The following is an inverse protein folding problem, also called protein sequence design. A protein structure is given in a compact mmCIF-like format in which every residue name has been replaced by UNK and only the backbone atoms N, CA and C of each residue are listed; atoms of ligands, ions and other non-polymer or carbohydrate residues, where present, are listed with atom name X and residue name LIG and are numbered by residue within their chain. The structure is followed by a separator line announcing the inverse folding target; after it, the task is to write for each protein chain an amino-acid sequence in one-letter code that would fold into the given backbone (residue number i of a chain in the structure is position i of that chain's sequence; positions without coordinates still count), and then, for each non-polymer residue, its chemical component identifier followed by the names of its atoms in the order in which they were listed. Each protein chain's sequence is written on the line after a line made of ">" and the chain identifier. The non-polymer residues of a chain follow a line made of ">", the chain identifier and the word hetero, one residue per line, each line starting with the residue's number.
data_IF_415714850082
#
_entry.id   IF_415714850082
#
_cell.length_a   1.000
_cell.length_b   1.000
_cell.length_c   1.000
_cell.angle_alpha   90.00
_cell.angle_beta   90.00
_cell.angle_gamma   90.00
#
_symmetry.space_group_name_H-M   'P 1'
#
loop_
_entity.id
_entity.type
_entity.pdbx_description
1 polymer ?
#
# COMPACT_ATOMS: atom_id res chain seq x y z
N UNK A 1 22.12 34.77 13.00
CA UNK A 1 21.78 33.58 13.09
C UNK A 1 20.61 32.51 12.65
N UNK A 2 21.06 31.97 12.01
CA UNK A 2 19.24 31.32 11.44
C UNK A 2 18.74 30.55 12.98
N UNK A 3 16.96 30.49 12.83
CA UNK A 3 16.80 29.89 13.82
C UNK A 3 16.22 28.08 14.13
N UNK A 4 17.88 27.72 14.00
CA UNK A 4 17.85 26.10 14.15
C UNK A 4 16.95 25.57 14.43
N UNK A 5 16.28 26.39 15.49
CA UNK A 5 14.87 25.54 16.54
C UNK A 5 13.87 25.24 15.39
N UNK A 6 13.19 26.31 14.34
CA UNK A 6 12.45 25.55 13.47
C UNK A 6 12.37 24.46 12.39
N UNK A 7 13.90 24.50 12.45
CA UNK A 7 14.77 23.54 10.99
C UNK A 7 14.31 22.26 12.18
N UNK A 8 14.19 21.80 13.23
CA UNK A 8 13.95 20.47 14.05
C UNK A 8 12.38 19.98 14.20
N UNK A 9 12.01 20.80 13.73
CA UNK A 9 10.49 20.57 14.34
C UNK A 9 9.97 20.19 13.03
N UNK A 10 9.58 18.69 13.56
CA UNK A 10 8.64 17.66 12.11
C UNK A 10 7.42 18.28 12.34
N UNK A 11 6.90 19.18 10.98
CA UNK A 11 5.65 19.35 10.86
C UNK A 11 4.73 18.09 11.14
N UNK A 12 3.75 18.28 11.80
CA UNK A 12 2.20 17.42 11.79
C UNK A 12 1.84 16.51 10.90
N UNK A 13 2.13 16.99 9.36
CA UNK A 13 2.27 15.69 8.57
C UNK A 13 3.50 15.08 8.22
N UNK A 14 4.42 15.25 8.51
CA UNK A 14 5.12 14.42 8.70
C UNK A 14 5.14 13.64 9.62
N UNK A 15 4.74 13.76 10.74
CA UNK A 15 3.87 12.91 11.85
C UNK A 15 3.23 11.78 11.59
N UNK A 16 2.17 12.51 11.02
CA UNK A 16 1.02 12.33 10.50
C UNK A 16 0.99 10.86 9.80
N UNK A 17 2.22 11.25 8.85
CA UNK A 17 2.51 10.31 7.28
C UNK A 17 2.76 9.02 8.18
N UNK A 18 4.03 9.11 8.61
CA UNK A 18 4.97 8.09 9.44
C UNK A 18 3.99 7.19 10.57
N UNK A 19 2.78 7.21 10.70
CA UNK A 19 2.00 6.49 11.71
C UNK A 19 2.17 4.99 10.96
N UNK A 20 2.21 3.71 12.01
CA UNK A 20 1.95 2.89 11.80
C UNK A 20 0.77 2.46 11.12
N UNK A 21 0.19 2.87 11.37
CA UNK A 21 -1.64 2.32 10.98
C UNK A 21 -1.77 2.30 9.42
N UNK A 22 -0.71 3.38 8.67
CA UNK A 22 -0.80 3.39 7.39
C UNK A 22 0.15 2.64 7.01
N UNK A 23 1.38 1.65 7.27
CA UNK A 23 1.86 1.00 6.81
C UNK A 23 0.99 -0.50 6.81
N UNK A 24 0.19 -0.51 8.04
CA UNK A 24 -0.27 -2.08 7.79
C UNK A 24 -1.34 -2.28 7.10
N UNK A 25 -2.34 -0.88 6.56
CA UNK A 25 -3.09 -1.43 5.32
C UNK A 25 -2.01 -1.30 4.28
N UNK A 26 -1.59 -0.57 3.80
CA UNK A 26 0.13 -0.75 2.83
C UNK A 26 -0.06 -2.62 2.36
N UNK A 27 0.62 -2.81 3.22
CA UNK A 27 1.07 -4.37 3.41
C UNK A 27 -0.25 -5.55 3.14
N UNK A 28 -1.05 -4.98 3.67
CA UNK A 28 -2.29 -5.86 3.42
C UNK A 28 -2.62 -5.79 1.96
N UNK A 29 -2.27 -4.75 0.92
CA UNK A 29 -2.70 -4.82 -0.47
C UNK A 29 -1.30 -5.35 -1.18
N UNK A 30 -0.67 -5.42 -0.41
CA UNK A 30 0.92 -6.20 -0.95
C UNK A 30 0.30 -7.25 -1.11
N UNK A 31 0.03 -8.27 0.38
CA UNK A 31 0.11 -9.16 0.80
C UNK A 31 -0.84 -10.01 -0.67
N UNK A 32 -1.91 -9.24 -0.45
CA UNK A 32 -3.38 -9.24 -1.86
C UNK A 32 -2.90 -9.82 -3.07
N UNK A 33 -2.00 -8.76 -3.49
CA UNK A 33 -1.61 -8.58 -4.53
C UNK A 33 -0.66 -9.28 -5.06
N UNK A 34 0.23 -9.98 -4.24
CA UNK A 34 0.97 -11.11 -4.02
C UNK A 34 0.60 -12.84 -4.44
N UNK A 35 -0.40 -12.53 -3.60
CA UNK A 35 -1.61 -13.66 -3.64
C UNK A 35 -2.42 -14.16 -5.14
N UNK A 36 -2.98 -12.99 -5.78
CA UNK A 36 -2.95 -12.93 -6.79
C UNK A 36 -2.32 -13.57 -7.95
N UNK A 37 -0.82 -12.69 -7.85
CA UNK A 37 0.28 -13.09 -9.12
C UNK A 37 0.70 -14.61 -9.17
N UNK A 38 0.90 -15.03 -7.28
CA UNK A 38 0.96 -16.25 -7.42
C UNK A 38 0.00 -17.07 -7.97
N UNK A 39 -1.07 -17.07 -7.26
CA UNK A 39 -2.36 -18.00 -8.10
C UNK A 39 -2.30 -18.09 -9.39
N UNK A 40 -1.79 -16.96 -10.18
CA UNK A 40 -1.96 -17.25 -11.50
C UNK A 40 -0.95 -18.39 -12.16
N UNK A 41 0.12 -18.92 -11.20
CA UNK A 41 0.99 -19.96 -11.75
C UNK A 41 0.82 -20.98 -11.06
N UNK A 42 -0.38 -21.11 -10.36
CA UNK A 42 -0.80 -22.67 -9.72
C UNK A 42 -1.19 -23.92 -11.23
N UNK A 43 -1.70 -22.99 -11.88
CA UNK A 43 -2.64 -23.91 -13.09
C UNK A 43 -2.46 -23.56 -14.22
N UNK A 44 -2.40 -23.86 -15.37
CA UNK A 44 -2.85 -23.61 -16.79
C UNK A 44 -4.36 -23.39 -17.43
N UNK A 45 -5.16 -23.07 -16.09
CA UNK A 45 -6.73 -22.97 -16.74
C UNK A 45 -6.66 -21.29 -16.65
N UNK A 46 -7.60 -21.15 -17.84
CA UNK A 46 -8.59 -19.90 -17.88
C UNK A 46 -9.27 -19.17 -17.20
N UNK A 47 -9.83 -20.02 -16.33
CA UNK A 47 -11.00 -19.23 -15.16
C UNK A 47 -9.57 -18.34 -13.88
N UNK A 48 -8.49 -19.80 -13.77
CA UNK A 48 -7.45 -19.16 -12.90
C UNK A 48 -6.74 -17.93 -13.20
N UNK A 49 -6.68 -17.82 -14.54
CA UNK A 49 -5.75 -16.61 -14.89
C UNK A 49 -6.61 -15.01 -14.43
N UNK A 50 -8.29 -15.48 -14.88
CA UNK A 50 -9.37 -14.42 -14.74
C UNK A 50 -9.87 -14.03 -12.84
N UNK A 51 -9.31 -14.92 -12.44
CA UNK A 51 -9.63 -14.77 -10.69
C UNK A 51 -8.48 -14.29 -10.25
N UNK A 52 -7.25 -14.57 -10.71
CA UNK A 52 -5.48 -14.28 -10.28
C UNK A 52 -5.84 -12.33 -10.50
N UNK A 53 -6.36 -12.28 -12.08
CA UNK A 53 -6.42 -10.85 -12.10
C UNK A 53 -7.46 -10.33 -11.61
N UNK A 54 -8.42 -10.64 -11.04
CA UNK A 54 -9.27 -9.80 -10.00
C UNK A 54 -8.33 -9.41 -8.64
N UNK A 55 -7.89 -10.47 -8.13
CA UNK A 55 -7.38 -10.34 -6.75
C UNK A 55 -6.67 -9.09 -6.95
N UNK A 56 -5.20 -9.68 -8.13
CA UNK A 56 -4.43 -8.28 -8.27
C UNK A 56 -4.90 -7.13 -8.19
N UNK A 57 -6.01 -6.89 -9.22
CA UNK A 57 -6.50 -5.43 -9.06
C UNK A 57 -7.53 -5.47 -7.62
N UNK A 58 -7.49 -5.87 -7.20
CA UNK A 58 -8.42 -5.74 -5.68
C UNK A 58 -6.90 -5.27 -4.72
N UNK A 59 -6.11 -6.19 -4.76
CA UNK A 59 -4.51 -5.73 -4.34
C UNK A 59 -4.28 -4.25 -4.74
N UNK A 60 -4.23 -3.84 -5.93
CA UNK A 60 -4.08 -2.38 -6.57
C UNK A 60 -4.70 -1.65 -5.93
N UNK A 61 -6.13 -1.65 -5.70
CA UNK A 61 -7.00 -0.61 -5.36
C UNK A 61 -6.68 -0.30 -3.93
N UNK A 62 -6.53 -1.22 -2.86
CA UNK A 62 -5.75 -1.01 -1.13
C UNK A 62 -4.54 -0.61 -1.54
N UNK A 63 -3.78 -0.66 -2.45
CA UNK A 63 -3.11 0.11 -2.07
C UNK A 63 -2.33 1.18 -2.43
N UNK A 64 -3.55 1.82 -3.51
CA UNK A 64 -3.48 3.34 -3.94
C UNK A 64 -4.13 3.63 -2.78
N UNK A 65 -5.26 3.20 -2.05
CA UNK A 65 -6.51 3.77 -0.88
C UNK A 65 -5.26 4.02 0.13
N UNK A 66 -4.40 3.23 0.18
CA UNK A 66 -3.46 3.14 1.54
C UNK A 66 -2.35 4.77 1.07
N UNK A 67 -1.95 4.55 -0.04
CA UNK A 67 -1.07 5.96 -0.51
C UNK A 67 -1.79 7.11 -0.06
N UNK A 68 -3.20 6.89 -0.91
CA UNK A 68 -3.95 8.86 -0.44
C UNK A 68 -4.37 8.87 0.84
N UNK A 69 -4.27 8.07 1.80
CA UNK A 69 -4.16 8.22 2.93
C UNK A 69 -3.43 8.39 4.44
N UNK A 70 -2.20 8.20 3.21
CA UNK A 70 -1.15 8.73 4.31
C UNK A 70 -0.46 9.87 3.54
N UNK A 71 -1.08 10.69 2.34
CA UNK A 71 -0.93 11.94 1.78
C UNK A 71 -2.00 13.03 2.32
N UNK A 72 -3.37 12.40 2.92
CA UNK A 72 -4.80 13.34 3.94
C UNK A 72 -4.02 13.55 5.19
#
# INVERSE_FOLDING_TARGET
>A
MENVKETYTKSEQTINSNLTSHYRLMTIGIIVGLAGIMLRFVTDWVLIDIVSNIIFVIGIVISIKAVLNILK
#
